data_IF_669655489361
#
_entry.id   IF_669655489361
#
_cell.length_a   1.000
_cell.length_b   1.000
_cell.length_c   1.000
_cell.angle_alpha   90.00
_cell.angle_beta   90.00
_cell.angle_gamma   90.00
#
_symmetry.space_group_name_H-M   'P 1'
#
loop_
_entity.id
_entity.type
_entity.pdbx_description
1 polymer ?
#
# COMPACT_ATOMS: atom_id res chain seq x y z
N UNK A 1 15.54 8.08 -17.96
CA UNK A 1 14.61 7.18 -16.81
C UNK A 1 13.68 8.04 -15.59
N UNK A 2 12.68 8.67 -15.51
CA UNK A 2 12.17 9.15 -15.14
C UNK A 2 11.93 8.47 -13.48
N UNK A 3 12.62 9.77 -12.32
CA UNK A 3 12.80 9.52 -11.31
C UNK A 3 11.21 9.90 -10.71
N UNK A 4 10.48 8.63 -9.46
CA UNK A 4 9.18 8.87 -9.09
C UNK A 4 9.71 9.66 -7.99
N UNK A 5 8.98 10.85 -7.84
CA UNK A 5 9.24 11.68 -6.66
C UNK A 5 7.64 11.20 -5.68
N UNK A 6 8.44 11.39 -4.21
CA UNK A 6 7.31 10.99 -3.29
C UNK A 6 6.82 12.34 -3.04
N UNK A 7 5.47 13.09 -3.04
CA UNK A 7 5.00 14.61 -2.71
C UNK A 7 4.30 14.41 -1.13
N UNK A 8 3.80 13.03 -1.14
CA UNK A 8 2.99 13.61 0.52
C UNK A 8 3.24 11.65 0.56
N UNK A 9 3.44 11.55 1.95
CA UNK A 9 2.93 10.14 2.83
C UNK A 9 2.27 10.27 4.36
N UNK A 10 1.01 9.32 4.44
CA UNK A 10 0.91 9.33 5.54
C UNK A 10 0.23 7.91 5.82
N UNK A 11 -0.01 8.12 7.02
CA UNK A 11 -0.37 6.66 7.73
C UNK A 11 -2.28 6.51 7.94
N UNK A 12 -2.69 5.56 7.22
CA UNK A 12 -4.31 5.26 7.10
C UNK A 12 -4.68 4.65 8.54
N UNK A 13 -5.39 4.83 8.95
CA UNK A 13 -6.05 4.14 9.93
C UNK A 13 -7.55 3.91 10.04
N UNK A 14 -7.96 2.38 10.55
CA UNK A 14 -9.19 2.17 10.57
C UNK A 14 -10.44 3.32 10.58
N UNK A 15 -11.02 3.59 9.90
CA UNK A 15 -12.39 4.57 10.64
C UNK A 15 -12.89 4.02 11.46
N UNK A 16 -13.10 2.53 12.23
CA UNK A 16 -13.97 1.70 13.40
C UNK A 16 -12.73 0.53 13.89
N UNK A 17 -12.21 0.96 14.82
CA UNK A 17 -10.92 0.65 15.88
C UNK A 17 -11.80 -0.52 16.41
N UNK A 18 -11.04 -1.84 15.73
CA UNK A 18 -11.21 -3.11 16.89
C UNK A 18 -10.74 -3.41 17.87
N UNK A 19 -11.17 -3.84 19.06
CA UNK A 19 -10.33 -4.30 20.37
C UNK A 19 -8.87 -5.21 19.31
N UNK A 20 -7.89 -4.62 20.18
CA UNK A 20 -6.56 -4.85 19.98
C UNK A 20 -6.94 -6.87 19.90
N UNK A 21 -6.27 -7.79 19.37
CA UNK A 21 -6.36 -8.97 19.70
C UNK A 21 -4.90 -9.89 18.40
N UNK A 22 -4.16 -10.77 18.83
CA UNK A 22 -3.64 -11.58 18.45
C UNK A 22 -4.22 -12.65 17.48
N UNK A 23 -3.75 -12.49 16.08
CA UNK A 23 -4.10 -13.44 15.93
C UNK A 23 -3.06 -14.79 15.26
N UNK A 24 -3.23 -15.96 15.81
CA UNK A 24 -2.29 -17.11 15.54
C UNK A 24 -1.91 -17.15 13.64
N UNK A 25 -0.52 -16.72 13.09
CA UNK A 25 -0.91 -17.21 12.04
C UNK A 25 -0.81 -18.96 11.23
N UNK A 26 -1.14 -19.23 10.27
CA UNK A 26 -1.09 -20.56 9.85
C UNK A 26 0.42 -21.03 9.45
N UNK A 27 1.11 -22.60 9.39
CA UNK A 27 2.05 -22.58 9.13
C UNK A 27 2.92 -22.03 7.86
N UNK A 28 1.81 -22.16 6.65
CA UNK A 28 1.76 -21.78 5.21
C UNK A 28 2.02 -19.99 5.52
N UNK A 29 1.33 -19.32 6.30
CA UNK A 29 1.37 -17.32 6.49
C UNK A 29 2.70 -17.45 6.94
N UNK A 30 3.48 -18.16 7.93
CA UNK A 30 4.85 -17.92 8.33
C UNK A 30 5.62 -18.22 7.32
N UNK A 31 5.46 -18.93 6.32
CA UNK A 31 6.55 -19.24 5.34
C UNK A 31 6.34 -18.52 4.03
N UNK A 32 5.60 -17.73 3.98
CA UNK A 32 5.61 -16.68 2.98
C UNK A 32 5.93 -15.08 3.09
N UNK A 33 7.53 -15.14 3.55
CA UNK A 33 8.23 -13.93 4.16
C UNK A 33 8.23 -12.83 2.83
N UNK A 34 7.74 -12.87 1.33
CA UNK A 34 7.38 -12.30 0.59
C UNK A 34 6.81 -10.93 0.28
N UNK A 35 7.26 -9.55 0.59
CA UNK A 35 6.91 -8.87 -0.42
C UNK A 35 6.19 -8.97 -1.51
N UNK A 36 4.66 -8.79 -1.75
CA UNK A 36 3.88 -8.69 -3.25
C UNK A 36 3.65 -7.02 -3.87
N UNK A 37 4.53 -6.72 -4.89
CA UNK A 37 4.13 -5.48 -5.22
C UNK A 37 2.72 -6.09 -6.54
N UNK A 38 2.25 -5.15 -6.34
CA UNK A 38 0.44 -5.26 -7.35
C UNK A 38 0.98 -3.80 -8.10
N UNK A 39 0.75 -3.46 -9.42
CA UNK A 39 0.96 -2.43 -10.07
C UNK A 39 -0.58 -2.43 -10.85
N UNK A 40 -1.62 -1.35 -10.80
CA UNK A 40 -2.03 -1.42 -11.85
C UNK A 40 -2.16 -0.02 -12.49
N UNK A 41 -2.29 0.14 -13.77
CA UNK A 41 -2.80 1.17 -14.87
C UNK A 41 -3.81 1.78 -14.94
N UNK A 42 -4.03 2.83 -14.31
CA UNK A 42 -5.69 3.31 -15.10
C UNK A 42 -5.74 4.44 -15.96
N UNK A 43 -6.01 4.74 -17.24
CA UNK A 43 -6.27 5.70 -17.83
C UNK A 43 -7.69 6.30 -17.58
N UNK A 44 -7.25 7.45 -17.81
CA UNK A 44 -8.55 8.83 -17.51
C UNK A 44 -9.38 9.12 -18.86
N UNK A 45 -10.79 8.66 -18.36
CA UNK A 45 -11.41 8.61 -19.52
C UNK A 45 -12.15 9.83 -19.11
N UNK A 46 -12.22 11.28 -20.16
CA UNK A 46 -13.40 12.14 -20.02
C UNK A 46 -14.22 12.37 -20.23
N UNK A 47 -14.80 10.83 -20.89
CA UNK A 47 -16.47 11.02 -21.07
C UNK A 47 -17.06 10.46 -20.06
N UNK A 48 -16.74 9.76 -19.15
CA UNK A 48 -17.32 9.43 -18.09
C UNK A 48 -17.04 10.04 -16.39
N UNK A 49 -15.91 10.75 -16.33
CA UNK A 49 -15.56 11.65 -15.28
C UNK A 49 -15.95 13.13 -15.17
N UNK A 50 -17.39 13.25 -14.40
CA UNK A 50 -17.30 14.79 -13.50
C UNK A 50 -16.49 15.14 -12.76
N UNK A 51 -15.38 14.47 -13.09
CA UNK A 51 -13.75 14.49 -12.07
C UNK A 51 -13.15 15.37 -13.12
N UNK A 52 -13.71 16.44 -12.63
CA UNK A 52 -12.69 17.90 -14.07
C UNK A 52 -11.67 17.64 -12.66
N UNK A 53 -10.27 17.55 -13.76
CA UNK A 53 -8.74 17.91 -13.32
C UNK A 53 -8.82 19.15 -12.46
N UNK A 54 -9.40 19.53 -11.67
CA UNK A 54 -9.15 20.48 -10.87
C UNK A 54 -8.18 20.56 -9.01
N UNK A 55 -8.32 19.20 -9.10
CA UNK A 55 -7.32 19.27 -7.77
C UNK A 55 -6.57 17.67 -7.92
N UNK A 56 -5.07 17.05 -7.88
CA UNK A 56 -4.96 15.32 -7.93
C UNK A 56 -5.31 15.34 -6.02
N UNK A 57 -5.43 16.30 -5.60
CA UNK A 57 -5.51 15.93 -4.18
C UNK A 57 -7.21 15.13 -4.04
N UNK A 58 -8.08 15.33 -4.82
CA UNK A 58 -9.07 14.45 -5.05
C UNK A 58 -9.11 13.05 -4.83
N UNK A 59 -8.40 12.47 -5.82
CA UNK A 59 -7.96 11.11 -5.96
C UNK A 59 -7.31 10.17 -4.59
N UNK A 60 -6.36 10.81 -4.16
CA UNK A 60 -5.55 10.50 -3.11
C UNK A 60 -6.45 10.85 -2.24
N UNK A 61 -7.35 11.83 -2.02
CA UNK A 61 -8.38 11.56 -1.01
C UNK A 61 -9.44 10.51 -0.79
N UNK A 62 -10.13 10.47 -1.61
CA UNK A 62 -10.99 9.44 -2.42
C UNK A 62 -10.07 7.57 -1.69
N UNK A 63 -9.30 7.54 -2.14
CA UNK A 63 -8.53 6.57 -2.23
C UNK A 63 -8.12 6.23 -0.75
N UNK A 64 -7.90 7.22 -0.09
CA UNK A 64 -7.46 7.24 1.73
C UNK A 64 -9.06 7.11 2.37
N UNK A 65 -10.02 7.50 2.16
CA UNK A 65 -11.07 7.32 2.63
C UNK A 65 -11.93 6.13 2.78
N UNK A 66 -11.90 5.73 1.39
CA UNK A 66 -12.18 4.27 0.95
C UNK A 66 -11.16 3.02 1.78
N UNK A 67 -9.32 3.27 2.05
CA UNK A 67 -8.68 2.59 2.33
C UNK A 67 -9.11 2.86 3.75
N UNK A 68 -9.08 3.57 4.82
CA UNK A 68 -9.74 3.78 5.67
C UNK A 68 -11.22 2.60 6.03
N UNK A 69 -12.14 3.32 5.22
CA UNK A 69 -13.41 2.08 5.20
C UNK A 69 -12.62 0.63 5.10
N UNK A 70 -11.95 0.54 4.09
CA UNK A 70 -11.48 -1.10 3.80
C UNK A 70 -10.98 -1.90 5.02
N UNK A 71 -9.86 -1.04 5.67
CA UNK A 71 -8.97 -1.57 7.14
C UNK A 71 -10.06 -1.52 8.17
N UNK A 72 -11.26 -0.86 7.87
CA UNK A 72 -12.47 -1.12 8.99
C UNK A 72 -12.97 -2.66 9.12
N UNK A 73 -12.94 -2.91 8.07
CA UNK A 73 -14.00 -4.64 7.77
C UNK A 73 -12.63 -5.45 7.58
N UNK A 74 -11.71 -4.73 7.21
CA UNK A 74 -10.43 -6.09 7.29
C UNK A 74 -9.31 -5.40 8.27
N UNK A 75 -9.79 -5.50 8.97
CA UNK A 75 -8.96 -5.13 10.37
C UNK A 75 -7.43 -5.75 10.41
N UNK A 76 -7.15 -7.39 10.25
CA UNK A 76 -5.81 -7.40 10.00
C UNK A 76 -4.95 -6.89 9.53
N UNK A 77 -5.16 -6.57 8.30
CA UNK A 77 -4.66 -5.64 7.28
C UNK A 77 -3.67 -4.70 8.15
N UNK A 78 -4.31 -3.99 9.05
CA UNK A 78 -4.05 -2.25 9.84
C UNK A 78 -3.29 -2.80 10.89
N UNK A 79 -2.85 -3.97 11.14
CA UNK A 79 -2.50 -4.98 12.14
C UNK A 79 -0.69 -4.95 11.97
N UNK A 80 -0.08 -5.50 12.80
CA UNK A 80 1.61 -5.84 12.40
C UNK A 80 2.04 -7.28 12.61
N UNK A 81 3.15 -7.51 12.44
CA UNK A 81 3.33 -9.07 12.67
C UNK A 81 4.52 -8.65 13.99
N UNK A 82 4.51 -9.65 14.59
CA UNK A 82 5.23 -10.09 16.23
C UNK A 82 5.51 -11.01 16.41
N UNK A 83 6.48 -11.16 16.69
CA UNK A 83 6.90 -12.35 17.78
C UNK A 83 6.56 -13.03 18.68
N UNK A 84 5.86 -14.29 18.79
CA UNK A 84 5.42 -14.39 19.85
C UNK A 84 6.44 -15.19 21.05
N UNK A 85 6.71 -14.55 22.23
CA UNK A 85 7.50 -15.23 22.86
C UNK A 85 7.86 -16.56 23.47
N UNK A 86 6.88 -17.13 23.19
CA UNK A 86 6.75 -18.59 23.96
C UNK A 86 7.35 -19.60 23.05
N UNK A 87 7.23 -19.40 21.41
CA UNK A 87 7.90 -20.32 20.59
C UNK A 87 8.73 -19.52 19.40
N UNK A 88 8.69 -18.34 19.23
CA UNK A 88 9.25 -17.59 18.36
C UNK A 88 9.23 -17.22 17.42
N UNK A 89 7.45 -17.91 16.84
CA UNK A 89 7.10 -17.34 15.63
C UNK A 89 6.00 -16.17 15.43
N UNK A 90 6.28 -16.46 14.31
CA UNK A 90 5.71 -14.76 13.88
C UNK A 90 3.69 -14.99 14.00
N UNK A 91 3.06 -14.06 14.53
CA UNK A 91 1.48 -13.89 15.03
C UNK A 91 1.71 -12.79 14.37
N UNK A 92 0.34 -12.34 14.08
CA UNK A 92 -0.12 -10.66 13.92
C UNK A 92 -1.24 -10.15 15.26
N UNK A 93 -0.27 -9.06 15.18
CA UNK A 93 -1.07 -8.33 15.85
C UNK A 93 -1.96 -7.53 15.50
N UNK A 94 -3.20 -7.49 15.59
CA UNK A 94 -4.37 -6.26 15.11
C UNK A 94 -4.31 -5.39 15.88
N UNK A 95 -3.70 -4.35 15.73
CA UNK A 95 -3.64 -3.61 17.14
C UNK A 95 -4.11 -1.55 16.11
N UNK A 96 -5.02 -2.46 15.40
CA UNK A 96 -4.77 -0.30 14.47
C UNK A 96 -3.89 0.22 14.19
N UNK A 97 -2.48 -0.11 13.79
CA UNK A 97 -2.06 1.12 13.36
C UNK A 97 -1.78 1.42 11.95
N UNK A 98 -2.87 0.63 11.41
CA UNK A 98 -2.87 1.08 9.83
C UNK A 98 -1.68 0.85 8.88
N UNK A 99 -2.14 1.27 7.79
CA UNK A 99 -1.26 1.26 6.30
C UNK A 99 -0.55 2.44 6.30
N UNK A 100 0.18 2.45 5.74
CA UNK A 100 1.09 3.45 4.63
C UNK A 100 0.27 4.02 3.49
N UNK A 101 0.03 5.43 3.05
CA UNK A 101 -0.29 5.88 2.34
C UNK A 101 0.80 6.75 1.34
N UNK A 102 0.77 7.06 -0.19
CA UNK A 102 2.06 7.61 -0.52
C UNK A 102 1.29 8.22 -1.84
N UNK A 103 1.56 9.25 -1.89
CA UNK A 103 1.49 10.30 -3.19
C UNK A 103 2.82 10.17 -3.46
N UNK A 104 2.78 10.09 -5.15
CA UNK A 104 3.67 10.15 -5.90
C UNK A 104 3.86 10.83 -7.91
N UNK A 105 4.89 11.67 -7.81
CA UNK A 105 4.72 12.38 -9.59
C UNK A 105 5.67 11.55 -10.10
N UNK A 106 5.60 11.02 -11.20
CA UNK A 106 6.87 10.83 -11.91
C UNK A 106 6.88 11.68 -13.61
N UNK A 107 7.97 11.85 -13.96
CA UNK A 107 8.13 12.33 -14.99
C UNK A 107 8.65 11.46 -16.21
N UNK A 108 8.44 10.12 -15.87
CA UNK A 108 8.43 9.05 -16.99
C UNK A 108 6.45 9.36 -17.62
N UNK A 109 6.85 8.69 -18.76
CA UNK A 109 6.10 8.56 -20.15
C UNK A 109 5.28 7.13 -19.51
N UNK A 110 3.62 7.14 -19.72
CA UNK A 110 3.46 5.39 -19.39
C UNK A 110 4.15 5.00 -20.79
N UNK A 111 4.20 5.75 -22.09
CA UNK A 111 4.56 4.78 -23.26
C UNK A 111 6.04 4.42 -22.69
N UNK A 112 6.84 4.56 -22.32
CA UNK A 112 7.78 4.32 -21.80
C UNK A 112 8.77 3.00 -21.25
N UNK A 113 7.33 2.83 -20.36
CA UNK A 113 6.82 1.63 -19.66
C UNK A 113 6.66 0.26 -20.97
N UNK A 114 6.52 0.52 -21.81
CA UNK A 114 6.31 -0.89 -23.19
C UNK A 114 4.84 -0.47 -23.59
N UNK A 115 4.89 -1.40 -24.48
CA UNK A 115 3.37 -1.72 -25.22
C UNK A 115 2.88 -2.58 -24.67
N UNK A 116 2.89 -3.29 -23.80
CA UNK A 116 2.16 -4.04 -22.99
C UNK A 116 2.51 -4.30 -21.29
N UNK A 117 1.91 -3.59 -20.69
CA UNK A 117 2.02 -3.68 -19.16
C UNK A 117 1.62 -4.63 -18.49
N UNK A 118 0.39 -5.88 -19.26
CA UNK A 118 0.50 -7.06 -18.63
C UNK A 118 1.52 -7.55 -18.29
N UNK A 119 2.89 -7.25 -19.09
CA UNK A 119 4.10 -8.02 -18.94
C UNK A 119 4.68 -7.85 -18.01
N UNK A 120 6.02 -8.73 -16.85
CA UNK A 120 6.73 -7.47 -16.35
C UNK A 120 8.22 -6.98 -16.79
N UNK A 121 7.69 -6.12 -16.04
CA UNK A 121 9.04 -4.91 -16.39
C UNK A 121 9.75 -5.15 -15.54
N UNK A 122 11.09 -4.76 -15.22
CA UNK A 122 12.20 -3.82 -14.29
C UNK A 122 11.85 -2.97 -14.08
N UNK A 123 11.42 -2.02 -14.84
CA UNK A 123 11.17 -0.33 -14.67
C UNK A 123 9.75 -0.41 -13.63
N UNK A 124 8.86 -1.32 -13.30
CA UNK A 124 7.48 -1.09 -12.64
C UNK A 124 8.53 -1.18 -11.18
N UNK A 125 9.46 -2.04 -10.79
CA UNK A 125 10.31 -2.00 -9.77
C UNK A 125 10.42 -0.20 -9.12
N UNK A 126 10.94 0.04 -10.27
CA UNK A 126 11.39 1.75 -10.27
C UNK A 126 10.62 2.28 -9.66
N UNK A 127 8.86 2.07 -10.09
CA UNK A 127 8.03 2.85 -9.74
C UNK A 127 7.33 2.53 -8.12
N UNK A 128 7.89 1.44 -7.35
CA UNK A 128 6.96 1.01 -5.92
C UNK A 128 7.71 1.83 -4.89
N UNK A 129 7.00 2.03 -4.29
CA UNK A 129 7.76 2.89 -2.97
C UNK A 129 7.87 1.53 -1.96
N UNK A 130 9.63 1.84 -1.85
CA UNK A 130 9.96 0.81 -1.05
C UNK A 130 10.16 1.29 0.11
N UNK A 131 9.56 1.16 1.41
CA UNK A 131 9.64 1.87 2.93
C UNK A 131 11.27 1.27 3.08
N UNK A 132 11.80 2.01 4.38
CA UNK A 132 12.56 1.67 4.26
C UNK A 132 12.36 1.73 6.01
N UNK A 133 12.56 0.22 6.67
CA UNK A 133 11.98 0.30 8.14
C UNK A 133 13.85 0.12 9.25
N UNK A 134 14.04 0.69 9.94
CA UNK A 134 15.14 0.46 11.01
C UNK A 134 14.68 -0.47 12.26
N UNK A 135 13.87 -1.34 12.09
CA UNK A 135 14.11 -2.00 12.92
C UNK A 135 13.30 -3.35 13.07
N UNK A 136 12.44 -3.53 14.03
CA UNK A 136 11.50 -4.95 14.04
C UNK A 136 10.53 -5.03 12.93
N UNK A 137 10.52 -6.26 12.45
CA UNK A 137 9.05 -6.40 11.75
C UNK A 137 7.95 -5.86 12.44
N UNK A 138 7.61 -5.57 13.73
CA UNK A 138 6.60 -4.95 14.14
C UNK A 138 6.42 -3.79 13.70
N UNK A 139 7.31 -2.91 13.08
CA UNK A 139 6.99 -1.71 12.61
C UNK A 139 6.90 -1.60 11.47
N UNK A 140 7.07 -2.51 10.96
CA UNK A 140 6.17 -2.63 9.24
C UNK A 140 5.17 -2.22 8.95
N UNK A 141 4.22 -2.09 8.63
CA UNK A 141 3.50 -2.07 7.75
C UNK A 141 2.78 -3.35 7.07
N UNK A 142 2.10 -3.80 7.32
CA UNK A 142 1.40 -5.08 6.10
C UNK A 142 0.93 -4.81 5.05
N UNK A 143 0.46 -3.28 4.58
CA UNK A 143 0.26 -2.73 3.38
C UNK A 143 0.59 -1.62 3.22
N UNK A 144 1.07 -1.42 2.21
CA UNK A 144 1.38 0.12 2.02
C UNK A 144 1.00 0.50 0.25
N UNK A 145 -0.14 1.45 0.56
CA UNK A 145 -0.87 2.06 -1.13
C UNK A 145 0.28 3.14 -1.66
N UNK A 146 0.80 2.97 -2.47
CA UNK A 146 0.72 3.95 -3.83
C UNK A 146 -0.34 4.76 -4.24
N UNK A 147 -0.16 6.09 -5.18
CA UNK A 147 -0.81 6.66 -6.23
C UNK A 147 0.41 7.28 -6.78
N UNK A 148 0.33 7.01 -8.34
CA UNK A 148 1.78 7.69 -9.04
C UNK A 148 0.85 8.33 -10.21
N UNK A 149 1.07 9.48 -10.27
CA UNK A 149 0.81 10.23 -11.25
C UNK A 149 1.65 10.29 -12.09
N UNK A 150 1.42 10.69 -13.72
CA UNK A 150 2.44 10.34 -14.57
C UNK A 150 1.92 11.62 -16.04
#
# INVERSE_FOLDING_TARGET
MGSVYVTKRVNVCPKIMQPPKILKLSNLDRQCPTLMYLVFFYKFNPIYGGIRYGNDSSIFSNLKDALEATLSLWYPAAGRLSRNPSDGKLDLWCNNQGAVMVEAVTQARVSELGDDLSQYNELFESLVYKPVFSGDMSDMPLLVAQVIYF
#
